data_IF_004684088148
#
_entry.id   IF_004684088148
#
_cell.length_a   1.000
_cell.length_b   1.000
_cell.length_c   1.000
_cell.angle_alpha   90.00
_cell.angle_beta   90.00
_cell.angle_gamma   90.00
#
_symmetry.space_group_name_H-M   'P 1'
#
loop_
_entity.id
_entity.type
_entity.pdbx_description
1 polymer ?
#
# COMPACT_ATOMS: atom_id res chain seq x y z
N UNK A 1 -26.53 37.60 54.28
CA UNK A 1 -27.19 36.71 53.24
C UNK A 1 -26.54 37.38 51.85
N UNK A 2 -25.29 37.86 51.49
CA UNK A 2 -25.48 38.85 50.04
C UNK A 2 -23.63 38.26 49.67
N UNK A 3 -23.41 37.77 50.61
CA UNK A 3 -21.55 37.35 50.49
C UNK A 3 -21.33 35.94 50.25
N UNK A 4 -21.55 35.16 50.43
CA UNK A 4 -21.83 33.49 50.07
C UNK A 4 -21.93 33.49 48.87
N UNK A 5 -23.01 34.62 48.06
CA UNK A 5 -23.36 33.98 46.75
C UNK A 5 -22.42 33.95 45.70
N UNK A 6 -21.27 34.80 45.33
CA UNK A 6 -20.56 35.25 44.87
C UNK A 6 -19.35 33.90 44.62
N UNK A 7 -19.23 32.93 45.53
CA UNK A 7 -18.45 31.95 45.48
C UNK A 7 -19.06 31.15 44.85
N UNK A 8 -20.30 30.82 44.78
CA UNK A 8 -21.01 29.60 44.01
C UNK A 8 -20.88 29.84 42.24
N UNK A 9 -21.09 31.14 41.77
CA UNK A 9 -20.88 31.69 40.62
C UNK A 9 -19.24 31.59 39.79
N UNK A 10 -18.83 31.66 40.48
CA UNK A 10 -17.17 31.30 39.81
C UNK A 10 -16.72 29.82 39.59
N UNK A 11 -17.43 29.02 40.69
CA UNK A 11 -16.81 27.21 40.42
C UNK A 11 -17.78 26.67 39.64
N UNK A 12 -19.14 27.44 38.73
CA UNK A 12 -19.96 27.09 37.74
C UNK A 12 -19.60 26.82 36.91
N UNK A 13 -18.19 28.11 36.04
CA UNK A 13 -17.79 28.22 34.71
C UNK A 13 -16.68 27.19 34.32
N UNK A 14 -16.34 26.96 35.58
CA UNK A 14 -14.84 25.93 34.71
C UNK A 14 -15.25 24.42 34.80
N UNK A 15 -16.44 24.41 34.48
CA UNK A 15 -17.55 23.04 33.18
C UNK A 15 -17.47 23.78 31.61
N UNK A 16 -16.63 24.33 31.04
CA UNK A 16 -16.51 24.80 29.68
C UNK A 16 -15.48 24.52 29.23
N UNK A 17 -15.81 22.88 28.24
CA UNK A 17 -15.47 22.49 27.30
C UNK A 17 -14.49 21.66 27.41
N UNK A 18 -14.43 20.74 28.23
CA UNK A 18 -13.45 19.49 27.16
C UNK A 18 -14.23 18.93 25.79
N UNK A 19 -13.63 20.14 24.90
CA UNK A 19 -13.50 19.76 23.37
C UNK A 19 -12.41 18.58 23.67
N UNK A 20 -12.45 17.44 23.27
CA UNK A 20 -11.95 16.11 23.04
C UNK A 20 -11.11 16.90 21.71
N UNK A 21 -9.91 17.72 21.61
CA UNK A 21 -9.23 18.24 20.80
C UNK A 21 -8.16 16.96 20.20
N UNK A 22 -9.04 16.29 18.66
CA UNK A 22 -8.35 15.33 18.20
C UNK A 22 -6.59 15.55 17.66
N UNK A 23 -5.83 15.30 18.69
CA UNK A 23 -4.42 15.71 17.62
C UNK A 23 -4.75 15.66 15.70
N UNK A 24 -3.98 16.25 14.99
CA UNK A 24 -3.68 16.56 13.85
C UNK A 24 -3.16 14.95 13.96
N UNK A 25 -3.43 14.28 12.62
CA UNK A 25 -2.78 13.03 11.87
C UNK A 25 -2.19 13.18 10.78
N UNK A 26 -1.04 12.74 10.42
CA UNK A 26 -0.37 12.66 9.13
C UNK A 26 -1.06 11.26 8.81
N UNK A 27 -1.44 10.76 7.66
CA UNK A 27 -1.73 9.77 7.12
C UNK A 27 -1.08 10.14 6.11
N UNK A 28 -0.55 8.44 5.53
CA UNK A 28 0.55 8.71 4.16
C UNK A 28 0.21 7.21 3.43
N UNK A 29 -0.20 7.64 2.30
CA UNK A 29 -0.44 6.42 1.43
C UNK A 29 0.32 6.81 0.12
N UNK A 30 -0.60 5.95 -0.68
CA UNK A 30 0.26 5.64 -2.33
C UNK A 30 0.12 6.72 -3.46
N UNK A 31 -1.32 7.93 -3.04
CA UNK A 31 -1.54 8.90 -3.57
C UNK A 31 -2.73 8.16 -4.89
N UNK A 32 -2.90 9.32 -6.12
CA UNK A 32 -4.33 8.97 -6.65
C UNK A 32 -5.30 8.61 -6.61
N UNK A 33 -5.88 7.47 -7.01
CA UNK A 33 -7.70 7.19 -6.95
C UNK A 33 -7.97 6.46 -5.78
N UNK A 34 -6.66 5.38 -5.22
CA UNK A 34 -6.38 4.69 -4.15
C UNK A 34 -6.53 4.89 -2.78
N UNK A 35 -5.50 6.52 -2.67
CA UNK A 35 -5.85 7.60 -1.69
C UNK A 35 -7.29 8.39 -1.65
N UNK A 36 -7.58 8.78 -2.52
CA UNK A 36 -8.96 9.03 -3.10
C UNK A 36 -10.15 8.40 -2.37
N UNK A 37 -10.37 7.08 -2.51
CA UNK A 37 -11.01 6.28 -1.84
C UNK A 37 -10.77 6.04 -0.17
N UNK A 38 -10.16 5.96 0.38
CA UNK A 38 -9.55 5.81 1.85
C UNK A 38 -9.99 7.41 2.00
N UNK A 39 -9.85 8.49 1.61
CA UNK A 39 -10.40 9.41 2.08
C UNK A 39 -11.79 9.65 2.01
N UNK A 40 -12.47 9.09 1.38
CA UNK A 40 -13.93 9.11 0.96
C UNK A 40 -14.45 7.79 2.26
N UNK A 41 -13.75 6.73 2.33
CA UNK A 41 -14.35 5.55 2.63
C UNK A 41 -14.40 5.84 4.62
N UNK A 42 -13.09 6.21 5.02
CA UNK A 42 -13.19 6.37 6.18
C UNK A 42 -12.20 7.86 6.84
N UNK A 43 -11.27 8.13 6.10
CA UNK A 43 -10.85 9.42 6.27
C UNK A 43 -11.80 10.73 6.85
N UNK A 44 -12.37 11.37 6.18
CA UNK A 44 -13.35 11.78 5.81
C UNK A 44 -14.35 12.02 6.88
N UNK A 45 -14.87 10.44 7.16
CA UNK A 45 -15.53 10.43 8.62
C UNK A 45 -14.60 10.19 9.87
N UNK A 46 -13.43 10.84 9.94
CA UNK A 46 -12.76 11.27 11.37
C UNK A 46 -13.43 12.37 11.76
N UNK A 47 -13.52 12.59 12.88
CA UNK A 47 -13.94 13.86 14.02
C UNK A 47 -12.59 14.71 13.71
N UNK A 48 -11.03 14.50 13.69
CA UNK A 48 -10.35 15.26 13.58
C UNK A 48 -9.75 15.40 12.57
N UNK A 49 -8.64 16.39 12.36
CA UNK A 49 -7.79 16.78 11.11
C UNK A 49 -6.94 15.57 10.97
N UNK A 50 -6.87 15.71 9.40
CA UNK A 50 -6.14 14.75 9.07
C UNK A 50 -5.32 15.62 7.93
N UNK A 51 -3.72 15.53 7.78
CA UNK A 51 -3.20 15.80 6.92
C UNK A 51 -2.75 14.33 5.94
N UNK A 52 -3.41 14.57 4.97
CA UNK A 52 -3.06 13.06 4.14
C UNK A 52 -1.72 14.00 3.20
N UNK A 53 -0.87 12.46 3.39
CA UNK A 53 0.55 12.41 2.06
C UNK A 53 0.96 11.19 1.54
N UNK A 54 1.04 11.48 0.53
CA UNK A 54 1.78 10.55 -0.54
C UNK A 54 3.30 10.19 -0.44
N UNK A 55 3.22 8.90 -0.39
CA UNK A 55 4.82 8.24 -0.38
C UNK A 55 4.24 7.16 -1.45
N UNK A 56 5.86 6.60 -2.14
CA UNK A 56 6.18 5.64 -3.20
C UNK A 56 6.34 4.57 -2.58
N UNK A 57 6.57 3.75 -1.01
CA UNK A 57 6.21 2.94 -0.20
C UNK A 57 7.67 2.60 -0.15
N UNK A 58 7.98 1.29 0.95
CA UNK A 58 9.10 0.78 1.12
C UNK A 58 9.44 1.54 2.50
N UNK A 59 10.67 1.15 3.28
CA UNK A 59 10.72 1.59 4.92
C UNK A 59 11.58 2.43 4.87
N UNK A 60 12.10 2.82 3.54
CA UNK A 60 13.22 3.97 4.02
C UNK A 60 13.16 5.19 4.18
N UNK A 61 12.01 6.16 4.36
CA UNK A 61 11.38 7.45 4.74
C UNK A 61 11.32 6.94 6.28
N UNK A 62 10.56 5.87 6.50
CA UNK A 62 10.14 5.20 7.82
C UNK A 62 11.45 5.48 8.73
N UNK A 63 12.06 4.82 8.38
CA UNK A 63 13.49 4.62 9.29
C UNK A 63 14.41 5.45 9.27
N UNK A 64 14.19 6.49 7.78
CA UNK A 64 15.25 7.94 8.31
C UNK A 64 14.66 8.80 8.98
N UNK A 65 13.32 8.80 9.47
CA UNK A 65 12.64 9.74 10.88
C UNK A 65 12.43 8.94 11.68
N UNK A 66 12.11 8.02 11.94
CA UNK A 66 12.34 7.09 13.62
C UNK A 66 13.98 7.66 13.83
N UNK A 67 15.07 6.71 13.25
CA UNK A 67 16.36 7.02 12.95
C UNK A 67 16.66 8.61 13.64
N UNK A 68 16.10 9.55 12.97
CA UNK A 68 16.37 11.08 13.04
C UNK A 68 15.76 11.65 14.55
N UNK A 69 14.56 10.65 15.12
CA UNK A 69 14.12 11.41 16.09
C UNK A 69 13.06 12.16 15.95
N UNK A 70 12.85 12.08 14.32
CA UNK A 70 11.64 13.14 13.93
C UNK A 70 10.43 12.34 13.07
N UNK A 71 10.00 12.12 14.05
CA UNK A 71 8.68 11.38 13.36
C UNK A 71 7.19 12.54 13.36
N UNK A 72 7.06 12.51 12.26
CA UNK A 72 5.80 13.09 11.23
C UNK A 72 4.95 12.54 11.25
N UNK A 73 5.33 11.30 10.73
CA UNK A 73 4.14 10.28 9.95
C UNK A 73 3.30 10.07 11.38
N UNK A 74 2.16 9.64 11.08
CA UNK A 74 1.10 8.87 12.36
C UNK A 74 1.11 7.69 12.32
N UNK A 75 0.32 7.46 10.51
CA UNK A 75 -0.32 6.58 9.87
C UNK A 75 -0.18 6.39 8.73
N UNK A 76 0.89 4.95 8.55
CA UNK A 76 1.38 4.62 7.22
C UNK A 76 1.09 3.40 6.76
N UNK A 77 0.18 3.83 5.41
CA UNK A 77 -0.18 2.15 4.38
C UNK A 77 1.08 1.83 3.96
N UNK A 78 1.27 0.69 4.40
CA UNK A 78 2.17 -0.23 4.31
C UNK A 78 2.04 -1.63 3.75
N UNK A 79 2.90 -2.14 2.65
CA UNK A 79 2.99 -3.56 2.11
C UNK A 79 3.33 -4.67 3.32
N UNK A 80 2.36 -5.99 2.87
CA UNK A 80 2.87 -6.76 4.22
C UNK A 80 4.22 -7.13 4.55
N UNK A 81 4.24 -7.41 3.57
CA UNK A 81 6.41 -7.64 4.10
C UNK A 81 6.89 -6.26 5.14
N UNK A 82 6.26 -5.26 4.39
CA UNK A 82 6.78 -3.97 5.04
C UNK A 82 6.70 -3.98 6.63
N UNK A 83 5.59 -4.38 7.12
CA UNK A 83 4.99 -4.36 8.06
C UNK A 83 5.31 -5.67 9.15
N UNK A 84 5.98 -6.81 8.06
CA UNK A 84 6.72 -7.41 8.97
C UNK A 84 8.24 -7.34 9.32
N UNK A 85 9.15 -6.70 8.31
CA UNK A 85 10.13 -6.51 8.28
C UNK A 85 10.78 -5.17 9.46
N UNK A 86 9.46 -4.17 9.20
CA UNK A 86 9.49 -1.90 10.15
C UNK A 86 9.38 -3.09 11.72
N UNK A 87 8.26 -3.97 11.92
CA UNK A 87 8.14 -4.46 13.21
C UNK A 87 8.88 -5.14 13.58
N UNK A 88 9.46 -6.07 13.24
CA UNK A 88 11.08 -6.58 13.97
C UNK A 88 11.59 -5.73 14.00
N UNK A 89 12.48 -4.57 12.57
CA UNK A 89 13.32 -3.65 13.53
C UNK A 89 12.89 -2.63 14.51
N UNK A 90 11.58 -2.67 14.81
CA UNK A 90 11.18 -1.24 15.54
C UNK A 90 10.74 -0.12 15.41
N UNK A 91 10.34 -0.18 13.68
CA UNK A 91 10.04 1.12 13.23
C UNK A 91 8.76 1.42 13.93
N UNK A 92 8.05 0.53 14.32
CA UNK A 92 6.24 0.48 14.72
C UNK A 92 5.93 0.65 15.71
N UNK A 93 4.50 1.28 16.01
CA UNK A 93 4.25 0.68 17.95
C UNK A 93 3.64 -0.24 17.37
N UNK A 94 3.29 -1.23 18.64
CA UNK A 94 2.57 -2.78 18.65
C UNK A 94 1.09 -1.95 18.84
N UNK A 95 0.02 -2.43 18.04
CA UNK A 95 -1.28 -2.35 18.31
C UNK A 95 -1.85 -2.66 19.60
N UNK A 96 -2.85 -2.21 20.24
CA UNK A 96 -3.97 -3.58 20.54
C UNK A 96 -4.93 -4.26 19.54
N UNK A 97 -4.65 -4.91 19.23
CA UNK A 97 -5.50 -5.57 17.74
C UNK A 97 -6.92 -6.17 18.53
N UNK A 98 -7.02 -6.45 19.74
CA UNK A 98 -8.09 -6.71 20.77
C UNK A 98 -9.30 -6.26 20.05
N UNK A 99 -9.17 -5.17 19.48
CA UNK A 99 -11.03 -4.05 19.29
C UNK A 99 -10.92 -4.57 17.67
N UNK A 100 -10.15 -5.60 16.78
CA UNK A 100 -10.38 -5.62 15.30
C UNK A 100 -10.27 -7.01 15.05
N UNK A 101 -9.66 -7.59 15.70
CA UNK A 101 -9.10 -8.79 15.04
C UNK A 101 -10.44 -9.62 15.04
N UNK A 102 -11.41 -10.03 15.63
CA UNK A 102 -12.21 -10.93 15.67
C UNK A 102 -12.93 -10.64 14.07
N UNK A 103 -13.26 -9.46 13.70
CA UNK A 103 -13.62 -8.42 12.68
C UNK A 103 -12.94 -8.39 11.01
N UNK A 104 -11.90 -9.52 11.25
CA UNK A 104 -10.71 -9.33 10.19
C UNK A 104 -10.76 -10.76 9.28
N UNK A 105 -11.27 -10.43 8.00
CA UNK A 105 -10.84 -11.58 6.89
C UNK A 105 -9.59 -12.39 6.73
N UNK A 106 -8.69 -12.12 7.24
CA UNK A 106 -7.42 -11.98 7.38
C UNK A 106 -6.70 -11.39 8.31
N UNK A 107 -5.95 -12.31 9.09
CA UNK A 107 -4.83 -11.86 9.99
C UNK A 107 -4.04 -10.99 10.07
N UNK A 108 -3.67 -10.27 10.89
CA UNK A 108 -2.70 -9.12 10.55
C UNK A 108 -1.43 -10.07 10.39
N UNK A 109 -0.18 -9.57 9.79
CA UNK A 109 1.07 -10.23 9.46
C UNK A 109 1.91 -9.95 10.49
N UNK A 110 1.86 -8.67 11.56
CA UNK A 110 2.60 -8.48 12.95
C UNK A 110 1.88 -8.07 13.74
N UNK A 111 2.19 -7.76 14.85
CA UNK A 111 1.78 -7.28 16.06
C UNK A 111 1.39 -5.52 15.79
N UNK A 112 2.38 -5.16 15.26
CA UNK A 112 2.31 -3.42 14.65
C UNK A 112 1.49 -2.78 13.25
N UNK A 113 0.49 -4.58 12.82
CA UNK A 113 -0.20 -3.58 11.54
C UNK A 113 -1.90 -4.09 11.82
N UNK A 114 -2.66 -2.97 11.05
CA UNK A 114 -3.80 -3.81 10.73
C UNK A 114 -4.06 -3.69 9.64
N UNK A 115 -4.69 -4.98 8.87
CA UNK A 115 -5.41 -5.05 7.56
C UNK A 115 -6.41 -4.07 7.50
N UNK A 116 -5.98 -3.46 6.07
CA UNK A 116 -7.27 -2.56 5.36
C UNK A 116 -7.53 -2.67 4.53
N UNK A 117 -7.22 -3.94 3.55
CA UNK A 117 -7.59 -4.08 2.16
C UNK A 117 -7.24 -5.68 1.48
N UNK A 118 -7.84 -5.79 0.22
CA UNK A 118 -7.16 -6.80 -0.27
C UNK A 118 -6.52 -6.35 -1.63
N UNK A 119 -5.60 -6.60 -2.09
CA UNK A 119 -5.81 -5.87 -3.59
C UNK A 119 -4.61 -7.08 -4.40
N UNK A 120 -4.44 -6.78 -5.64
CA UNK A 120 -3.79 -7.60 -6.71
C UNK A 120 -3.21 -6.87 -7.87
N UNK A 121 -1.82 -7.25 -7.86
CA UNK A 121 -1.47 -6.83 -9.45
C UNK A 121 -1.96 -7.66 -10.59
N UNK A 122 -2.39 -7.49 -11.63
CA UNK A 122 -2.85 -7.49 -12.31
C UNK A 122 -2.63 -6.93 -13.95
N UNK A 123 -2.17 -7.68 -15.02
CA UNK A 123 -2.46 -6.99 -16.36
C UNK A 123 -3.37 -6.98 -16.86
N UNK A 124 -3.73 -5.35 -17.19
CA UNK A 124 -4.57 -4.62 -17.90
C UNK A 124 -4.11 -4.15 -19.40
N UNK A 125 -5.26 -3.64 -20.15
CA UNK A 125 -5.01 -3.22 -21.39
C UNK A 125 -6.15 -2.14 -21.95
N UNK A 126 -5.23 -1.32 -22.55
CA UNK A 126 -6.39 -0.71 -23.28
C UNK A 126 -7.10 -1.28 -24.57
N UNK A 127 -8.34 -1.36 -24.36
CA UNK A 127 -9.32 -2.26 -25.80
C UNK A 127 -9.34 -1.36 -26.71
N UNK A 128 -8.86 -0.53 -26.91
CA UNK A 128 -8.50 0.30 -28.39
C UNK A 128 -6.96 -0.25 -28.90
N UNK A 129 -6.05 -0.66 -28.15
CA UNK A 129 -4.86 -1.66 -28.76
C UNK A 129 -4.90 -3.02 -29.31
N UNK A 130 -6.16 -3.51 -28.73
CA UNK A 130 -6.30 -4.95 -29.13
C UNK A 130 -7.96 -4.99 -29.96
N UNK A 131 -8.18 -4.38 -31.12
CA UNK A 131 -9.79 -4.94 -31.35
C UNK A 131 -10.06 -6.37 -31.62
N UNK A 132 -8.88 -6.83 -31.84
CA UNK A 132 -9.18 -8.40 -32.48
C UNK A 132 -8.49 -9.37 -30.99
N UNK A 133 -7.77 -10.71 -31.47
CA UNK A 133 -7.88 -10.80 -29.75
C UNK A 133 -6.50 -9.81 -29.11
N UNK A 134 -7.46 -10.52 -27.76
CA UNK A 134 -6.76 -9.87 -26.47
C UNK A 134 -6.03 -10.69 -25.52
N UNK A 135 -5.28 -9.99 -24.94
CA UNK A 135 -4.47 -10.85 -24.07
C UNK A 135 -5.34 -11.25 -22.95
N UNK A 136 -5.20 -12.34 -22.49
CA UNK A 136 -6.20 -13.07 -21.40
C UNK A 136 -5.98 -13.62 -19.80
N UNK A 137 -4.35 -13.76 -20.21
CA UNK A 137 -3.45 -14.73 -19.53
C UNK A 137 -1.99 -13.94 -19.14
N UNK A 138 -1.48 -14.16 -18.23
CA UNK A 138 -0.41 -13.50 -17.39
C UNK A 138 1.24 -13.92 -18.60
N UNK A 139 0.47 -15.41 -19.24
CA UNK A 139 1.61 -15.65 -20.61
C UNK A 139 1.00 -14.68 -21.52
N UNK A 140 0.06 -14.23 -22.04
CA UNK A 140 -0.39 -13.55 -23.08
C UNK A 140 0.36 -11.95 -22.64
N UNK A 141 0.39 -11.24 -21.51
CA UNK A 141 1.42 -10.58 -21.13
C UNK A 141 2.89 -10.44 -21.49
N UNK A 142 3.36 -11.81 -21.58
CA UNK A 142 4.76 -11.80 -22.27
C UNK A 142 5.15 -12.01 -23.25
N UNK A 143 4.11 -12.19 -24.43
CA UNK A 143 3.93 -12.91 -25.71
C UNK A 143 3.60 -11.56 -26.20
N UNK A 144 4.71 -10.46 -27.03
CA UNK A 144 4.95 -9.64 -27.44
C UNK A 144 4.94 -9.96 -29.09
N UNK A 145 5.30 -10.59 -29.83
CA UNK A 145 5.09 -11.09 -31.06
C UNK A 145 3.51 -11.79 -31.17
N UNK A 146 2.91 -12.10 -30.04
CA UNK A 146 1.33 -12.09 -30.27
C UNK A 146 0.54 -11.19 -30.10
N UNK A 147 0.83 -10.67 -29.49
CA UNK A 147 0.50 -8.95 -28.75
C UNK A 147 1.26 -7.90 -28.78
N UNK A 148 1.80 -7.43 -29.84
CA UNK A 148 3.00 -6.26 -29.75
C UNK A 148 1.92 -5.07 -28.82
N UNK A 149 2.76 -4.39 -28.61
CA UNK A 149 3.20 -3.08 -27.36
C UNK A 149 3.69 -2.82 -26.62
N UNK A 150 4.12 -1.89 -25.83
CA UNK A 150 5.14 -1.39 -24.53
C UNK A 150 4.35 -2.34 -23.54
N UNK A 151 5.32 -2.74 -22.85
CA UNK A 151 4.92 -3.62 -21.18
C UNK A 151 5.34 -2.55 -20.04
N UNK A 152 4.30 -2.01 -19.39
CA UNK A 152 4.59 -1.21 -18.00
C UNK A 152 4.93 -2.39 -16.52
N UNK A 153 5.41 -2.63 -16.21
CA UNK A 153 6.25 -3.13 -15.07
C UNK A 153 6.53 -2.56 -14.29
N UNK A 154 6.40 -2.88 -12.65
CA UNK A 154 7.14 -2.12 -11.49
C UNK A 154 8.41 -2.16 -11.62
N UNK A 155 8.87 -0.96 -10.98
CA UNK A 155 10.38 -1.15 -10.39
C UNK A 155 10.90 -2.28 -9.50
N UNK A 156 9.62 -2.53 -8.76
CA UNK A 156 10.12 -3.72 -7.66
C UNK A 156 9.56 -5.19 -8.18
N UNK A 157 11.03 -5.63 -7.61
CA UNK A 157 10.57 -7.50 -7.91
C UNK A 157 9.23 -7.76 -7.80
N UNK A 158 8.17 -7.73 -6.90
CA UNK A 158 7.31 -8.05 -6.12
C UNK A 158 6.49 -8.35 -7.20
N UNK A 159 5.86 -9.31 -6.91
CA UNK A 159 5.16 -9.95 -8.13
C UNK A 159 5.20 -9.93 -9.55
N UNK A 160 6.50 -9.29 -9.72
CA UNK A 160 7.06 -9.42 -11.51
C UNK A 160 8.13 -10.76 -11.34
N UNK A 161 8.49 -11.03 -10.37
CA UNK A 161 8.98 -12.19 -10.79
C UNK A 161 7.98 -13.65 -10.22
N UNK A 162 7.14 -13.45 -9.99
CA UNK A 162 6.38 -14.39 -9.41
C UNK A 162 5.15 -14.51 -10.93
N UNK A 163 5.03 -13.41 -11.53
CA UNK A 163 4.26 -13.57 -13.19
C UNK A 163 5.24 -13.91 -14.26
N UNK A 164 7.16 -13.43 -14.00
CA UNK A 164 7.50 -13.90 -14.85
C UNK A 164 7.57 -15.73 -14.99
N UNK A 165 7.86 -16.33 -13.54
CA UNK A 165 7.68 -17.64 -13.49
C UNK A 165 6.35 -18.65 -13.83
N UNK A 166 5.28 -17.52 -13.77
CA UNK A 166 3.39 -18.32 -14.08
C UNK A 166 3.94 -18.16 -15.85
N UNK A 167 4.32 -17.14 -16.28
CA UNK A 167 4.13 -16.93 -17.38
C UNK A 167 5.36 -18.27 -18.34
N UNK A 168 6.74 -18.31 -17.44
CA UNK A 168 7.20 -19.53 -18.15
C UNK A 168 6.67 -20.83 -17.68
N UNK A 169 5.36 -21.19 -17.42
CA UNK A 169 4.51 -21.78 -17.17
C UNK A 169 5.06 -23.18 -16.11
N UNK A 170 5.38 -22.38 -14.50
CA UNK A 170 5.05 -22.86 -13.26
C UNK A 170 3.50 -22.63 -12.81
N UNK A 171 3.28 -24.02 -12.50
CA UNK A 171 2.25 -23.52 -11.45
C UNK A 171 1.68 -22.54 -10.80
N UNK A 172 0.84 -21.94 -10.14
CA UNK A 172 0.42 -20.68 -9.78
C UNK A 172 1.00 -21.65 -7.67
N UNK A 173 0.80 -22.56 -7.75
CA UNK A 173 1.03 -24.32 -6.49
C UNK A 173 2.74 -23.95 -5.92
N UNK A 174 3.56 -24.04 -7.35
CA UNK A 174 4.94 -24.14 -6.97
C UNK A 174 5.77 -22.91 -7.39
N UNK A 175 5.10 -21.40 -7.65
CA UNK A 175 5.57 -20.76 -7.65
C UNK A 175 6.82 -20.45 -6.81
N UNK A 176 6.35 -20.22 -5.16
CA UNK A 176 7.34 -19.40 -4.20
C UNK A 176 8.19 -21.08 -4.07
N UNK A 177 7.98 -21.96 -4.43
CA UNK A 177 9.13 -23.40 -4.29
C UNK A 177 10.16 -23.71 -5.23
N UNK A 178 9.34 -22.90 -6.42
CA UNK A 178 10.72 -22.68 -7.49
C UNK A 178 11.46 -21.44 -7.61
N UNK A 179 10.99 -20.32 -6.83
CA UNK A 179 11.45 -18.99 -6.37
C UNK A 179 12.41 -18.82 -5.66
N UNK A 180 12.41 -19.87 -4.66
CA UNK A 180 13.37 -20.11 -3.32
C UNK A 180 14.92 -20.77 -3.81
N UNK A 181 14.97 -20.65 -5.01
CA UNK A 181 16.01 -21.19 -5.56
C UNK A 181 17.15 -20.36 -6.73
N UNK A 182 18.22 -20.15 -6.44
CA UNK A 182 18.95 -19.75 -7.23
C UNK A 182 17.99 -19.76 -8.68
N UNK A 183 18.12 -20.95 -9.23
CA UNK A 183 18.05 -21.37 -10.72
C UNK A 183 16.78 -20.97 -10.75
N UNK A 184 15.69 -20.83 -10.06
CA UNK A 184 14.09 -20.22 -10.18
C UNK A 184 14.27 -19.05 -10.46
N UNK A 185 14.95 -18.00 -9.81
CA UNK A 185 15.46 -16.70 -9.89
C UNK A 185 15.85 -16.60 -10.83
N UNK A 186 17.10 -17.48 -11.96
CA UNK A 186 17.55 -17.40 -12.90
C UNK A 186 16.45 -17.58 -13.83
N UNK A 187 15.59 -18.68 -13.70
CA UNK A 187 14.57 -18.23 -14.87
C UNK A 187 13.52 -17.53 -14.84
N UNK A 188 13.28 -16.30 -13.56
CA UNK A 188 12.41 -15.37 -14.07
C UNK A 188 12.91 -14.76 -14.90
N UNK A 189 14.66 -14.34 -14.64
CA UNK A 189 15.26 -12.93 -15.13
C UNK A 189 15.47 -13.51 -16.72
N UNK A 190 15.17 -14.95 -16.97
CA UNK A 190 15.23 -15.24 -18.57
C UNK A 190 14.18 -14.92 -19.44
N UNK A 191 13.11 -15.04 -18.72
CA UNK A 191 11.66 -14.82 -19.10
C UNK A 191 11.48 -13.30 -18.83
N UNK A 192 11.73 -12.28 -17.95
CA UNK A 192 12.19 -10.99 -17.82
C UNK A 192 12.68 -10.49 -19.46
N UNK A 193 14.00 -10.93 -19.69
CA UNK A 193 14.57 -10.72 -21.01
C UNK A 193 14.28 -11.08 -21.99
N UNK A 194 13.11 -12.05 -22.64
CA UNK A 194 12.04 -11.87 -23.67
C UNK A 194 11.36 -11.21 -23.67
N UNK A 195 11.46 -9.63 -22.88
CA UNK A 195 10.50 -8.57 -23.49
C UNK A 195 10.91 -7.97 -22.49
N UNK A 196 12.20 -7.37 -22.54
CA UNK A 196 12.80 -5.79 -22.50
C UNK A 196 13.12 -4.84 -22.95
N UNK A 197 13.15 -4.90 -24.28
CA UNK A 197 12.88 -3.85 -25.05
C UNK A 197 11.86 -3.30 -24.98
N UNK A 198 10.66 -3.50 -24.92
CA UNK A 198 9.07 -3.52 -24.51
C UNK A 198 9.11 -3.13 -23.97
N UNK A 199 9.41 -3.23 -22.27
CA UNK A 199 9.57 -2.83 -21.53
C UNK A 199 9.46 -0.88 -20.66
N UNK A 200 9.08 -0.41 -20.16
CA UNK A 200 8.66 0.76 -19.54
C UNK A 200 8.62 0.62 -17.60
N UNK A 201 9.36 0.93 -17.09
CA UNK A 201 9.29 1.32 -15.43
C UNK A 201 8.21 2.15 -15.15
N UNK A 202 7.59 1.69 -14.34
CA UNK A 202 6.74 2.65 -13.08
C UNK A 202 7.30 2.74 -11.50
N UNK A 203 7.16 3.25 -10.66
CA UNK A 203 7.54 3.58 -9.35
C UNK A 203 6.38 3.58 -8.46
N UNK A 204 5.31 4.90 -9.28
CA UNK A 204 4.10 5.36 -8.19
C UNK A 204 3.10 4.57 -8.60
N UNK A 205 1.78 4.19 -7.77
CA UNK A 205 0.79 3.37 -8.47
C UNK A 205 -0.24 4.51 -9.00
N UNK A 206 -0.32 5.43 -8.90
CA UNK A 206 -1.05 6.25 -10.03
C UNK A 206 -0.76 6.05 -11.53
N UNK A 207 0.77 5.80 -12.03
CA UNK A 207 1.50 5.84 -13.21
C UNK A 207 0.96 4.82 -14.36
N UNK A 208 0.35 3.64 -13.85
CA UNK A 208 -0.16 2.65 -14.69
C UNK A 208 -1.51 3.41 -15.57
N UNK A 209 -2.08 3.80 -14.71
CA UNK A 209 -3.49 4.33 -15.58
C UNK A 209 -2.89 5.70 -16.41
N UNK A 210 -1.68 6.34 -16.01
CA UNK A 210 -1.27 7.40 -16.76
C UNK A 210 -1.23 6.49 -18.34
N UNK A 211 -0.07 6.01 -17.95
CA UNK A 211 0.76 5.24 -19.09
C UNK A 211 -0.17 4.56 -20.07
N UNK A 212 -1.15 4.22 -19.90
CA UNK A 212 -2.09 3.41 -20.86
C UNK A 212 -2.85 3.90 -21.65
N UNK A 213 -2.76 5.35 -21.02
CA UNK A 213 -3.80 6.22 -21.67
C UNK A 213 -2.87 7.32 -23.04
N UNK A 214 -1.33 7.19 -22.87
CA UNK A 214 -0.35 7.79 -23.45
C UNK A 214 -0.20 7.16 -24.73
#
# INVERSE_FOLDING_TARGET
MIKKIKIAFFSLLSLALVSSAYADITFVSWGGAYTAAQQKGYINNWNGKVNVENYNGGLGEIKAQVEAGNVTWDVVDILPDQGVTGCDEGLFVKLDQSEFIDDMIAGPVSECVAPQIFWAYTAFYSKSAFPGKKPKTIKDFFDVKKFPGKRAIHTWANATIEMALVADGVKHKDVYKVMSTPEGIDRAFAKLDTIKDHVIFWSAGSKPLEMISS
#
